data_IF_115027593493
#
_entry.id   IF_115027593493
#
_cell.length_a   1.000
_cell.length_b   1.000
_cell.length_c   1.000
_cell.angle_alpha   90.00
_cell.angle_beta   90.00
_cell.angle_gamma   90.00
#
_symmetry.space_group_name_H-M   'P 1'
#
loop_
_entity.id
_entity.type
_entity.pdbx_description
1 polymer ?
#
# COMPACT_ATOMS: atom_id res chain seq x y z
N UNK A 1 -11.48 10.23 18.10
CA UNK A 1 -11.00 10.09 17.31
C UNK A 1 -11.14 9.00 16.58
N UNK A 2 -12.15 8.77 15.94
CA UNK A 2 -12.71 7.47 15.44
C UNK A 2 -12.71 7.34 13.60
N UNK A 3 -11.64 6.58 12.89
CA UNK A 3 -12.16 6.09 11.76
C UNK A 3 -12.32 7.25 10.64
N UNK A 4 -11.56 8.08 10.30
CA UNK A 4 -11.21 9.37 9.28
C UNK A 4 -10.97 8.06 7.84
N UNK A 5 -10.23 7.36 7.80
CA UNK A 5 -10.10 6.63 6.95
C UNK A 5 -11.36 5.49 6.10
N UNK A 6 -12.24 5.40 7.28
CA UNK A 6 -13.75 4.19 6.98
C UNK A 6 -14.54 5.50 6.60
N UNK A 7 -14.59 6.88 6.87
CA UNK A 7 -15.83 7.86 7.08
C UNK A 7 -15.83 8.39 5.67
N UNK A 8 -14.50 9.02 5.39
CA UNK A 8 -14.10 9.94 4.37
C UNK A 8 -12.95 10.07 3.68
N UNK A 9 -12.75 8.69 3.14
CA UNK A 9 -11.95 7.94 2.30
C UNK A 9 -12.67 7.31 1.32
N UNK A 10 -12.38 7.07 0.10
CA UNK A 10 -13.35 6.23 -1.00
C UNK A 10 -11.71 4.74 -0.88
N UNK A 11 -11.74 3.20 -0.81
CA UNK A 11 -10.81 2.66 -1.23
C UNK A 11 -10.55 2.59 -2.32
N UNK A 12 -9.91 2.22 -3.31
CA UNK A 12 -9.26 1.50 -4.56
C UNK A 12 -8.15 0.90 -4.76
N UNK A 13 -7.92 0.70 -5.77
CA UNK A 13 -6.67 -0.01 -6.33
C UNK A 13 -5.35 1.36 -6.61
N UNK A 14 -4.44 1.01 -6.52
CA UNK A 14 -3.39 2.27 -6.97
C UNK A 14 -3.36 2.14 -8.41
N UNK A 15 -3.83 2.79 -9.47
CA UNK A 15 -3.43 2.85 -10.66
C UNK A 15 -2.81 3.75 -11.47
N UNK A 16 -2.14 3.77 -12.47
CA UNK A 16 -1.52 4.58 -13.52
C UNK A 16 -2.57 6.13 -13.03
N UNK A 17 -4.13 6.32 -13.68
CA UNK A 17 -4.77 7.09 -13.72
C UNK A 17 -5.02 7.73 -12.51
N UNK A 18 -5.35 7.35 -11.23
CA UNK A 18 -5.39 7.52 -9.84
C UNK A 18 -3.34 8.80 -9.97
N UNK A 19 -2.46 8.03 -9.92
CA UNK A 19 -1.41 8.75 -10.12
C UNK A 19 -1.24 9.95 -10.61
N UNK A 20 -1.88 10.17 -12.04
CA UNK A 20 -2.10 11.20 -13.07
C UNK A 20 -2.87 12.33 -12.07
N UNK A 21 -4.06 11.83 -11.49
CA UNK A 21 -5.59 12.78 -11.39
C UNK A 21 -5.04 13.14 -9.74
N UNK A 22 -4.60 12.34 -8.72
CA UNK A 22 -4.06 12.97 -7.64
C UNK A 22 -3.13 13.81 -7.72
N UNK A 23 -2.58 14.49 -6.19
CA UNK A 23 -1.81 14.86 -5.71
C UNK A 23 -0.81 14.14 -5.37
N UNK A 24 0.90 14.29 -5.71
CA UNK A 24 1.22 13.01 -5.31
C UNK A 24 1.31 12.42 -3.47
N UNK A 25 1.68 11.51 -3.28
CA UNK A 25 1.25 10.38 -2.23
C UNK A 25 2.73 10.97 -1.35
N UNK A 26 2.41 11.21 0.36
CA UNK A 26 3.97 11.79 0.84
C UNK A 26 3.28 10.95 2.29
N UNK A 27 4.38 10.88 2.53
CA UNK A 27 4.37 9.61 3.49
C UNK A 27 5.55 10.40 4.73
N UNK A 28 5.37 12.00 5.45
CA UNK A 28 5.87 12.18 6.20
C UNK A 28 7.22 12.44 5.68
N UNK A 29 8.43 11.32 6.80
CA UNK A 29 9.84 11.30 5.79
C UNK A 29 10.16 10.33 5.67
N UNK A 30 9.88 9.71 5.07
CA UNK A 30 10.17 8.27 4.27
C UNK A 30 9.86 8.51 2.94
N UNK A 31 11.03 8.96 2.44
CA UNK A 31 11.36 9.14 0.70
C UNK A 31 11.18 8.20 0.01
N UNK A 32 11.69 6.78 0.44
CA UNK A 32 11.54 5.35 -0.16
C UNK A 32 10.08 4.85 -0.26
N UNK A 33 9.03 5.31 0.75
CA UNK A 33 7.58 5.04 0.53
C UNK A 33 7.14 6.02 -0.68
N UNK A 34 7.17 7.39 -0.79
CA UNK A 34 6.92 8.09 -1.36
C UNK A 34 7.14 8.04 -3.04
N UNK A 35 8.74 7.75 -3.33
CA UNK A 35 9.01 7.33 -4.54
C UNK A 35 8.42 5.99 -4.86
N UNK A 36 8.65 4.88 -4.19
CA UNK A 36 7.79 3.41 -4.32
C UNK A 36 6.15 3.79 -4.80
N UNK A 37 5.60 4.29 -4.08
CA UNK A 37 4.41 4.65 -4.25
C UNK A 37 3.52 5.57 -5.74
N UNK A 38 4.86 6.17 -6.04
CA UNK A 38 4.87 7.28 -7.04
C UNK A 38 4.99 6.32 -8.16
N UNK A 39 5.98 6.14 -8.22
CA UNK A 39 7.03 5.04 -9.52
C UNK A 39 7.46 3.61 -9.78
N UNK A 40 7.20 3.25 -8.67
CA UNK A 40 7.33 1.63 -8.68
C UNK A 40 6.58 0.54 -8.43
N UNK A 41 5.20 1.16 -7.68
CA UNK A 41 4.10 0.12 -7.72
C UNK A 41 3.26 -0.19 -8.72
N UNK A 42 3.31 0.30 -9.74
CA UNK A 42 2.64 0.21 -10.81
C UNK A 42 3.65 -1.01 -11.73
N UNK A 43 4.84 -0.89 -11.36
CA UNK A 43 5.24 -1.81 -12.31
C UNK A 43 5.69 -2.98 -11.05
N UNK A 44 4.98 -2.93 -10.08
CA UNK A 44 5.42 -3.83 -8.97
C UNK A 44 4.12 -5.06 -9.18
N UNK A 45 2.91 -4.41 -9.54
CA UNK A 45 1.69 -4.83 -10.04
C UNK A 45 1.48 -5.52 -11.34
N UNK A 46 2.70 -4.85 -12.84
CA UNK A 46 2.74 -5.16 -13.36
C UNK A 46 3.67 -6.96 -13.23
N UNK A 47 4.83 -6.83 -12.72
CA UNK A 47 5.46 -8.22 -12.55
C UNK A 47 4.89 -9.48 -11.54
N UNK A 48 3.90 -8.85 -11.12
CA UNK A 48 2.84 -9.70 -10.52
C UNK A 48 3.75 -9.99 -8.87
N UNK A 49 4.59 -8.86 -7.99
CA UNK A 49 5.04 -8.92 -7.35
C UNK A 49 4.42 -8.38 -5.82
N UNK A 50 3.20 -7.42 -6.28
CA UNK A 50 1.95 -7.42 -5.22
C UNK A 50 0.99 -6.29 -5.68
N UNK A 51 -0.37 -6.19 -5.70
CA UNK A 51 -1.00 -5.39 -5.63
C UNK A 51 -1.09 -4.26 -4.24
N UNK A 52 -0.91 -3.08 -5.18
CA UNK A 52 -1.07 -2.01 -4.02
C UNK A 52 -2.46 -1.15 -4.47
N UNK A 53 -2.89 -0.56 -3.18
CA UNK A 53 -3.95 -0.50 -3.13
C UNK A 53 -4.21 1.48 -2.47
N UNK A 54 -4.60 1.82 -2.31
CA UNK A 54 -5.14 3.59 -1.96
C UNK A 54 -6.69 3.97 -1.36
N UNK A 55 -6.41 4.91 -0.20
CA UNK A 55 -7.65 5.44 0.05
C UNK A 55 -7.32 7.31 -0.26
N UNK A 56 -8.59 7.61 -1.03
CA UNK A 56 -8.23 9.00 -1.63
C UNK A 56 -9.40 9.99 -0.57
N UNK A 57 -9.00 10.98 -0.64
CA UNK A 57 -9.59 12.03 0.40
C UNK A 57 -11.15 12.31 -0.54
N UNK A 58 -12.40 11.78 0.00
CA UNK A 58 -13.32 12.73 -0.36
C UNK A 58 -13.79 14.15 -0.36
N UNK A 59 -12.78 14.85 0.58
CA UNK A 59 -12.92 16.69 0.81
C UNK A 59 -12.72 17.13 0.01
N UNK A 60 -13.17 17.04 -1.39
CA UNK A 60 -12.30 18.04 -1.75
C UNK A 60 -10.46 17.97 -2.60
N UNK A 61 -9.82 17.49 -1.48
CA UNK A 61 -8.30 17.23 -1.84
C UNK A 61 -8.34 16.40 -2.56
N UNK A 62 -7.87 16.36 -3.20
CA UNK A 62 -7.11 15.16 -4.54
C UNK A 62 -6.44 15.12 -3.98
N UNK A 63 -6.32 14.26 -2.62
CA UNK A 63 -5.13 13.81 -1.73
C UNK A 63 -5.32 11.89 -1.91
N UNK A 64 -4.18 11.73 -2.08
CA UNK A 64 -3.74 9.81 -1.31
C UNK A 64 -3.55 10.02 0.05
N UNK A 65 -4.60 9.63 0.64
CA UNK A 65 -4.45 9.55 2.39
C UNK A 65 -3.69 8.86 2.48
N UNK A 66 -3.89 6.97 2.29
CA UNK A 66 -2.68 6.47 2.42
C UNK A 66 -2.60 5.00 1.31
N UNK A 67 -2.00 4.67 1.42
CA UNK A 67 -1.34 3.53 0.65
C UNK A 67 -0.66 2.26 1.08
N UNK A 68 -1.09 1.29 0.97
CA UNK A 68 -0.31 -0.44 0.91
C UNK A 68 -0.52 -1.30 -0.25
N UNK A 69 1.09 -1.99 0.14
CA UNK A 69 0.87 -2.94 -0.87
C UNK A 69 0.68 -4.59 -0.40
N UNK A 70 0.01 -5.71 -0.82
CA UNK A 70 -0.17 -6.83 -0.58
C UNK A 70 0.68 -7.90 -1.97
N UNK A 71 1.32 -8.50 -1.30
CA UNK A 71 2.44 -9.45 -1.91
C UNK A 71 1.53 -11.01 -1.62
N UNK A 72 1.61 -11.44 -2.21
CA UNK A 72 1.92 -13.01 -1.81
C UNK A 72 3.27 -13.45 -1.26
N UNK A 73 3.53 -14.44 0.00
CA UNK A 73 4.58 -14.80 0.62
C UNK A 73 4.36 -15.89 1.17
N UNK A 74 5.20 -17.19 1.68
CA UNK A 74 5.50 -18.29 2.28
C UNK A 74 6.72 -17.85 3.56
N UNK A 75 6.24 -18.28 4.48
CA UNK A 75 6.97 -18.34 5.39
C UNK A 75 7.96 -19.73 5.63
N UNK A 76 9.28 -19.94 5.33
CA UNK A 76 10.28 -21.12 5.56
C UNK A 76 10.39 -21.38 6.93
N UNK A 77 9.35 -22.89 7.21
CA UNK A 77 9.53 -22.74 8.39
C UNK A 77 10.73 -23.82 8.86
N UNK A 78 11.37 -24.35 8.13
CA UNK A 78 12.38 -25.42 7.60
C UNK A 78 13.85 -24.72 8.48
N UNK A 79 13.93 -23.59 8.57
CA UNK A 79 14.59 -22.84 9.01
C UNK A 79 14.36 -22.32 11.02
N UNK A 80 12.91 -22.52 11.17
CA UNK A 80 12.36 -22.49 12.67
C UNK A 80 13.24 -23.39 13.67
N UNK A 81 13.54 -22.72 14.58
CA UNK A 81 13.98 -23.80 15.82
C UNK A 81 12.52 -25.14 16.27
N UNK A 82 12.46 -26.52 16.61
CA UNK A 82 11.38 -27.15 16.88
C UNK A 82 10.36 -26.81 17.75
N UNK A 83 10.99 -26.09 18.56
CA UNK A 83 9.57 -24.92 19.31
C UNK A 83 8.79 -24.08 18.50
N UNK A 84 9.43 -23.86 18.01
CA UNK A 84 7.92 -22.96 17.39
C UNK A 84 7.73 -23.54 15.79
N UNK A 85 8.25 -24.76 15.63
CA UNK A 85 7.64 -25.07 14.37
C UNK A 85 6.35 -26.27 14.64
N UNK A 86 6.10 -25.96 15.86
CA UNK A 86 5.10 -27.10 16.63
C UNK A 86 4.25 -26.22 17.18
N UNK A 87 4.36 -24.87 17.49
CA UNK A 87 3.63 -23.96 17.60
C UNK A 87 2.58 -22.89 16.69
N UNK A 88 3.04 -23.48 15.53
CA UNK A 88 2.04 -22.71 14.26
C UNK A 88 1.48 -23.85 13.51
#
# INVERSE_FOLDING_TARGET
>A
MQDFILNSCIFGPLTKGVIDRYNPFECGNDEDMDDFFRDDAISYRKYQMGNTYCFLSTENSKDIVACFTVSNDSLRIYDLPNSRRNAM
#
